data_IF_509568955039
#
_entry.id   IF_509568955039
#
_cell.length_a   1.000
_cell.length_b   1.000
_cell.length_c   1.000
_cell.angle_alpha   90.00
_cell.angle_beta   90.00
_cell.angle_gamma   90.00
#
_symmetry.space_group_name_H-M   'P 1'
#
loop_
_entity.id
_entity.type
_entity.pdbx_description
1 polymer ?
#
# COMPACT_ATOMS: atom_id res chain seq x y z
N UNK A 1 14.39 -17.75 19.12
CA UNK A 1 12.90 -18.07 19.12
C UNK A 1 11.90 -18.04 18.18
N UNK A 2 11.51 -19.41 19.02
CA UNK A 2 10.25 -19.80 17.54
C UNK A 2 9.62 -18.85 16.88
N UNK A 3 9.34 -19.28 15.70
CA UNK A 3 8.55 -18.21 14.36
C UNK A 3 6.88 -17.75 15.00
N UNK A 4 6.03 -19.12 15.86
CA UNK A 4 5.33 -18.67 15.95
C UNK A 4 5.06 -17.69 17.02
N UNK A 5 5.86 -17.71 18.37
CA UNK A 5 6.04 -16.62 19.58
C UNK A 5 6.28 -15.11 18.74
N UNK A 6 7.01 -15.25 17.87
CA UNK A 6 7.19 -14.08 17.22
C UNK A 6 6.13 -13.58 16.48
N UNK A 7 5.99 -14.19 15.40
CA UNK A 7 4.21 -13.69 14.65
C UNK A 7 3.16 -13.10 15.72
N UNK A 8 2.39 -14.20 17.04
CA UNK A 8 1.76 -14.20 18.23
C UNK A 8 1.89 -12.40 18.39
N UNK A 9 3.17 -12.26 18.93
CA UNK A 9 3.60 -10.82 19.15
C UNK A 9 3.38 -9.44 18.47
N UNK A 10 3.79 -9.78 17.74
CA UNK A 10 3.65 -9.04 16.18
C UNK A 10 2.19 -8.94 15.73
N UNK A 11 1.87 -9.98 15.56
CA UNK A 11 0.02 -9.37 14.69
C UNK A 11 -0.79 -8.94 16.44
N UNK A 12 -0.58 -9.32 17.00
CA UNK A 12 -1.32 -8.85 18.23
C UNK A 12 -0.94 -7.32 18.21
N UNK A 13 0.67 -6.73 17.88
CA UNK A 13 0.58 -4.73 18.01
C UNK A 13 0.65 -4.49 16.59
N UNK A 14 0.11 -5.24 15.61
CA UNK A 14 -0.71 -4.56 14.34
C UNK A 14 -2.48 -4.75 14.39
N UNK A 15 -2.81 -5.65 14.97
CA UNK A 15 -4.09 -5.47 15.36
C UNK A 15 -4.69 -4.34 16.35
N UNK A 16 -3.71 -4.19 17.22
CA UNK A 16 -3.92 -2.71 18.24
C UNK A 16 -3.48 -1.83 17.13
N UNK A 17 -2.24 -1.46 16.58
CA UNK A 17 -2.36 -0.46 15.75
C UNK A 17 -3.50 -0.42 14.83
N UNK A 18 -4.23 -1.17 13.96
CA UNK A 18 -5.66 -0.98 13.06
C UNK A 18 -6.61 -0.90 13.80
N UNK A 19 -6.76 -1.05 15.16
CA UNK A 19 -8.13 -0.64 16.14
C UNK A 19 -7.74 0.50 16.60
N UNK A 20 -6.28 1.10 16.96
CA UNK A 20 -5.84 2.42 17.47
C UNK A 20 -6.10 3.46 15.98
N UNK A 21 -6.38 3.25 15.11
CA UNK A 21 -6.19 4.15 13.89
C UNK A 21 -7.63 3.98 13.72
N UNK A 22 -8.65 2.97 13.59
CA UNK A 22 -9.72 2.94 13.48
C UNK A 22 -10.79 3.84 14.63
N UNK A 23 -10.22 4.01 15.75
CA UNK A 23 -10.92 4.57 16.84
C UNK A 23 -10.52 6.40 16.61
N UNK A 24 -9.09 6.43 15.55
CA UNK A 24 -8.83 8.01 14.96
C UNK A 24 -9.91 8.31 14.41
N UNK A 25 -10.20 7.23 13.30
CA UNK A 25 -11.46 7.66 12.04
C UNK A 25 -12.29 8.11 12.10
N UNK A 26 -12.93 7.29 12.89
CA UNK A 26 -13.92 7.47 13.59
C UNK A 26 -14.41 8.86 14.74
N UNK A 27 -13.08 9.68 15.52
CA UNK A 27 -13.11 10.59 16.46
C UNK A 27 -13.07 12.11 15.43
N UNK A 28 -12.25 11.59 14.17
CA UNK A 28 -12.51 12.93 12.84
C UNK A 28 -10.95 13.32 12.95
N UNK A 29 -10.12 12.84 14.41
CA UNK A 29 -9.29 13.70 14.76
C UNK A 29 -7.82 13.99 13.59
N UNK A 30 -7.98 13.10 12.54
CA UNK A 30 -6.58 13.18 11.70
C UNK A 30 -7.13 13.03 10.30
N UNK A 31 -6.90 13.63 9.22
CA UNK A 31 -7.02 13.47 7.88
C UNK A 31 -6.63 11.90 7.02
N UNK A 32 -5.46 11.94 7.72
CA UNK A 32 -4.46 10.90 7.10
C UNK A 32 -4.48 9.28 7.96
N UNK A 33 -5.92 9.15 9.22
CA UNK A 33 -6.50 8.17 9.63
C UNK A 33 -7.07 6.72 9.20
N UNK A 34 -7.45 7.36 7.72
CA UNK A 34 -7.91 6.40 6.50
C UNK A 34 -6.39 5.75 6.19
N UNK A 35 -5.37 6.69 5.42
CA UNK A 35 -4.53 5.87 5.01
C UNK A 35 -4.11 5.40 5.55
N UNK A 36 -3.66 5.81 7.06
CA UNK A 36 -2.61 4.63 8.01
C UNK A 36 -3.60 3.55 8.45
N UNK A 37 -4.84 3.68 8.84
CA UNK A 37 -5.83 2.27 8.58
C UNK A 37 -4.94 1.23 7.73
N UNK A 38 -5.52 1.78 6.51
CA UNK A 38 -5.32 1.10 5.29
C UNK A 38 -3.93 0.45 4.67
N UNK A 39 -2.70 1.27 5.29
CA UNK A 39 -1.48 0.66 5.09
C UNK A 39 -1.47 -0.42 6.01
N UNK A 40 -1.79 -0.49 7.63
CA UNK A 40 -2.15 -1.26 8.18
C UNK A 40 -2.71 -2.87 8.25
N UNK A 41 -3.87 -2.68 7.58
CA UNK A 41 -4.61 -3.83 6.76
C UNK A 41 -3.93 -4.23 5.64
N UNK A 42 -3.50 -3.73 4.83
CA UNK A 42 -2.33 -4.33 3.64
C UNK A 42 -1.05 -4.53 4.16
N UNK A 43 -0.63 -4.29 4.93
CA UNK A 43 0.34 -5.11 5.57
C UNK A 43 0.36 -6.49 6.48
N UNK A 44 -0.88 -6.14 7.31
CA UNK A 44 -1.34 -7.74 8.19
C UNK A 44 -1.49 -8.60 7.20
N UNK A 45 -2.10 -8.20 5.55
CA UNK A 45 -2.47 -8.81 4.48
C UNK A 45 -1.13 -9.75 4.46
N UNK A 46 -0.67 -8.68 3.83
CA UNK A 46 1.11 -9.00 3.11
C UNK A 46 1.93 -10.16 4.11
N UNK A 47 1.96 -10.16 5.05
CA UNK A 47 2.95 -10.40 6.24
C UNK A 47 2.41 -12.04 6.73
N UNK A 48 0.84 -11.80 6.58
CA UNK A 48 0.24 -13.15 6.83
C UNK A 48 0.80 -14.10 5.33
N UNK A 49 0.73 -13.71 4.70
CA UNK A 49 1.19 -14.74 3.30
C UNK A 49 2.31 -15.99 3.43
N UNK A 50 3.73 -15.85 4.02
CA UNK A 50 4.51 -16.71 4.47
C UNK A 50 3.68 -17.76 5.42
N UNK A 51 2.86 -17.37 6.56
CA UNK A 51 2.84 -17.96 7.60
C UNK A 51 1.00 -19.25 6.82
N UNK A 52 1.57 -19.29 6.24
CA UNK A 52 0.80 -20.38 5.55
C UNK A 52 1.54 -21.89 6.27
N UNK A 53 2.46 -21.45 5.65
CA UNK A 53 3.93 -22.98 6.02
C UNK A 53 3.56 -22.99 7.88
N UNK A 54 3.55 -22.35 8.29
CA UNK A 54 3.52 -22.50 10.00
C UNK A 54 1.76 -22.80 10.54
N UNK A 55 0.65 -21.77 10.01
CA UNK A 55 -0.49 -21.74 10.56
C UNK A 55 -0.91 -22.36 9.37
N UNK A 56 -0.73 -23.20 8.60
CA UNK A 56 -1.56 -23.52 7.31
C UNK A 56 -2.60 -22.86 6.52
N UNK A 57 -2.37 -23.31 5.05
CA UNK A 57 -3.08 -22.47 4.27
C UNK A 57 -4.32 -22.18 4.30
N UNK A 58 -5.51 -23.07 4.51
CA UNK A 58 -6.49 -22.62 5.01
C UNK A 58 -7.09 -21.20 5.63
N UNK A 59 -6.57 -21.63 6.86
CA UNK A 59 -6.38 -20.68 8.09
C UNK A 59 -6.45 -19.02 7.77
N UNK A 60 -4.78 -18.86 7.15
CA UNK A 60 -4.63 -17.87 6.43
C UNK A 60 -4.93 -17.15 5.46
N UNK A 61 -5.57 -18.03 4.35
CA UNK A 61 -6.91 -17.81 3.35
C UNK A 61 -7.60 -17.03 4.27
N UNK A 62 -8.55 -17.42 4.74
CA UNK A 62 -9.66 -16.97 4.89
C UNK A 62 -9.36 -15.58 5.97
N UNK A 63 -8.63 -15.54 7.06
CA UNK A 63 -7.74 -14.26 7.45
C UNK A 63 -7.71 -13.15 6.30
N UNK A 64 -6.95 -13.52 5.37
CA UNK A 64 -6.05 -12.58 3.94
C UNK A 64 -7.46 -12.31 3.49
N UNK A 65 -8.67 -13.07 2.61
CA UNK A 65 -9.80 -12.41 2.01
C UNK A 65 -10.40 -11.96 3.03
N UNK A 66 -10.96 -12.08 4.17
CA UNK A 66 -11.51 -10.71 5.23
C UNK A 66 -10.65 -9.52 5.24
N UNK A 67 -9.41 -9.46 5.06
CA UNK A 67 -8.68 -8.53 5.10
C UNK A 67 -8.90 -7.89 4.26
N UNK A 68 -8.85 -8.46 2.87
CA UNK A 68 -9.45 -7.96 1.31
C UNK A 68 -10.33 -7.59 1.35
N UNK A 69 -11.66 -7.60 1.84
CA UNK A 69 -12.62 -7.49 1.60
C UNK A 69 -12.53 -5.80 3.00
N UNK A 70 -12.26 -5.71 3.83
CA UNK A 70 -12.10 -5.05 4.43
C UNK A 70 -11.14 -3.72 3.61
N UNK A 71 -10.32 -4.22 3.18
CA UNK A 71 -9.89 -2.77 2.55
C UNK A 71 -10.23 -2.20 1.47
N UNK A 72 -10.76 -3.40 1.15
CA UNK A 72 -12.24 -3.05 -0.67
C UNK A 72 -12.99 -2.01 -0.04
N UNK A 73 -14.10 -1.86 1.24
CA UNK A 73 -14.57 -0.63 1.65
C UNK A 73 -14.20 0.47 1.92
N UNK A 74 -12.95 0.66 1.68
CA UNK A 74 -12.00 1.89 1.80
C UNK A 74 -11.54 2.39 0.34
N UNK A 75 -11.77 1.29 -0.61
CA UNK A 75 -11.09 1.66 -2.04
C UNK A 75 -11.27 3.41 -2.75
N UNK A 76 -12.61 3.08 -2.72
CA UNK A 76 -12.96 4.32 -3.59
C UNK A 76 -12.80 6.10 -3.10
N UNK A 77 -12.75 5.36 -1.21
CA UNK A 77 -12.51 6.65 -0.52
C UNK A 77 -10.96 7.36 -0.62
N UNK A 78 -9.71 6.17 -0.47
CA UNK A 78 -8.63 6.29 -1.08
C UNK A 78 -8.56 6.85 -2.10
N UNK A 79 -9.11 5.95 -3.54
CA UNK A 79 -8.98 6.73 -4.62
C UNK A 79 -9.32 8.80 -5.02
N UNK A 80 -10.42 9.04 -4.03
CA UNK A 80 -10.52 10.42 -4.03
C UNK A 80 -9.46 10.72 -3.13
N UNK A 81 -9.06 10.61 -2.21
CA UNK A 81 -8.01 11.05 -1.31
C UNK A 81 -6.05 11.05 -2.43
N UNK A 82 -5.97 10.13 -3.38
CA UNK A 82 -4.97 10.17 -3.79
C UNK A 82 -5.53 11.18 -5.18
N UNK A 83 -6.32 11.24 -5.86
CA UNK A 83 -6.67 12.51 -6.53
C UNK A 83 -6.74 13.97 -6.25
N UNK A 84 -6.95 14.00 -5.13
CA UNK A 84 -6.98 15.10 -4.51
C UNK A 84 -5.40 15.63 -4.60
N UNK A 85 -4.65 14.84 -3.66
CA UNK A 85 -3.19 14.93 -3.20
C UNK A 85 -2.39 15.36 -4.30
N UNK A 86 -2.56 14.46 -5.40
CA UNK A 86 -2.09 14.49 -6.91
C UNK A 86 -2.00 15.93 -7.91
N UNK A 87 -3.37 16.33 -7.80
CA UNK A 87 -3.82 17.29 -8.27
C UNK A 87 -3.73 18.73 -7.59
N UNK A 88 -3.96 18.92 -6.35
CA UNK A 88 -3.08 20.09 -5.69
C UNK A 88 -2.01 20.48 -5.60
N UNK A 89 -0.91 19.53 -6.19
CA UNK A 89 0.55 19.75 -7.06
C UNK A 89 0.26 20.57 -7.70
N UNK A 90 -0.87 19.98 -8.88
CA UNK A 90 -0.90 20.93 -10.56
C UNK A 90 -1.67 22.09 -10.91
N UNK A 91 -0.71 23.31 -10.80
CA UNK A 91 -1.50 24.54 -11.22
C UNK A 91 -1.64 24.23 -12.52
N UNK A 92 -2.55 25.16 -12.97
CA UNK A 92 -2.87 25.68 -14.71
C UNK A 92 -2.55 27.08 -14.50
N UNK A 93 -1.93 27.36 -15.56
CA UNK A 93 -1.19 28.99 -16.02
C UNK A 93 -2.47 30.05 -16.31
N UNK A 94 -3.33 29.21 -17.15
CA UNK A 94 -4.81 29.70 -17.30
C UNK A 94 -5.81 30.19 -16.22
N UNK A 95 -6.51 31.63 -15.56
CA UNK A 95 -6.90 31.89 -14.37
C UNK A 95 -8.34 31.14 -14.80
N UNK A 96 -8.98 30.77 -16.30
CA UNK A 96 -10.28 30.54 -16.18
C UNK A 96 -10.11 29.06 -16.37
N UNK A 97 -9.26 28.60 -16.64
CA UNK A 97 -8.81 26.69 -16.71
C UNK A 97 -8.72 26.94 -14.71
N UNK A 98 -7.83 27.03 -14.09
CA UNK A 98 -7.63 27.32 -12.82
C UNK A 98 -8.64 27.12 -11.87
N UNK A 99 -9.80 28.42 -12.13
CA UNK A 99 -11.28 28.28 -11.27
C UNK A 99 -11.90 27.34 -11.71
N UNK A 100 -11.76 26.97 -12.82
CA UNK A 100 -12.99 25.47 -13.52
C UNK A 100 -11.84 24.27 -12.76
N UNK A 101 -10.94 24.12 -12.20
CA UNK A 101 -10.15 23.22 -12.06
C UNK A 101 -10.44 23.11 -10.18
N UNK A 102 -10.71 24.48 -9.68
CA UNK A 102 -10.96 24.50 -8.19
C UNK A 102 -12.37 23.97 -7.96
N UNK A 103 -13.13 24.47 -8.81
CA UNK A 103 -14.83 23.82 -9.55
C UNK A 103 -15.06 22.65 -9.05
N UNK A 104 -14.57 21.79 -9.61
CA UNK A 104 -14.47 20.67 -10.17
C UNK A 104 -13.86 19.67 -8.39
N UNK A 105 -12.49 20.07 -8.63
CA UNK A 105 -11.94 19.75 -6.82
C UNK A 105 -13.07 19.71 -6.24
N UNK A 106 -14.28 20.80 -5.83
CA UNK A 106 -14.56 20.99 -4.93
C UNK A 106 -15.90 19.93 -4.89
N UNK A 107 -16.59 19.71 -5.65
CA UNK A 107 -17.32 18.33 -6.14
C UNK A 107 -16.75 17.30 -5.98
N UNK A 108 -15.24 16.92 -6.22
CA UNK A 108 -14.59 16.10 -5.70
C UNK A 108 -14.59 15.91 -4.62
N UNK A 109 -14.20 16.79 -3.44
CA UNK A 109 -14.32 16.88 -1.96
C UNK A 109 -15.40 16.68 -1.55
N UNK A 110 -16.61 17.09 -2.05
CA UNK A 110 -17.62 16.75 -1.59
C UNK A 110 -18.21 14.76 -1.35
N UNK A 111 -17.64 14.25 -2.91
CA UNK A 111 -17.26 12.96 -2.77
C UNK A 111 -16.75 11.99 -1.66
N UNK A 112 -15.44 13.18 -1.86
CA UNK A 112 -14.57 12.37 -0.06
C UNK A 112 -15.21 12.10 0.96
N UNK A 113 -16.07 12.96 1.51
CA UNK A 113 -16.69 13.47 2.49
C UNK A 113 -18.06 12.46 2.27
N UNK A 114 -18.50 12.14 1.52
CA UNK A 114 -19.79 11.06 1.65
C UNK A 114 -19.33 9.89 2.01
N UNK A 115 -17.98 9.46 0.82
CA UNK A 115 -17.56 8.16 1.05
C UNK A 115 -17.12 8.03 2.36
N UNK A 116 -16.49 8.89 2.95
CA UNK A 116 -15.59 9.04 4.54
C UNK A 116 -17.10 9.25 5.60
N UNK A 117 -18.29 9.44 5.50
CA UNK A 117 -19.08 9.36 6.20
C UNK A 117 -20.21 8.02 5.93
N UNK A 118 -19.89 7.60 4.65
CA UNK A 118 -20.34 5.95 4.61
C UNK A 118 -19.40 4.78 5.29
N UNK A 119 -17.96 4.81 5.25
CA UNK A 119 -17.13 4.47 5.75
C UNK A 119 -17.01 4.49 7.16
N UNK A 120 -17.38 5.54 8.08
CA UNK A 120 -17.45 5.74 9.16
C UNK A 120 -18.79 4.77 10.18
N UNK A 121 -19.78 5.15 9.24
CA UNK A 121 -20.74 4.09 9.46
C UNK A 121 -20.82 2.64 9.41
N UNK A 122 -19.81 2.24 8.24
CA UNK A 122 -19.19 0.74 8.40
C UNK A 122 -18.29 0.66 9.44
N UNK A 123 -17.56 1.10 9.83
CA UNK A 123 -16.59 0.98 10.89
C UNK A 123 -17.41 1.20 12.03
N UNK A 124 -18.13 1.38 12.10
CA UNK A 124 -19.50 1.39 13.25
C UNK A 124 -20.25 -0.12 13.87
N UNK A 125 -20.18 -1.00 12.50
CA UNK A 125 -20.76 -2.21 12.48
C UNK A 125 -19.74 -3.25 13.03
N UNK A 126 -20.57 -3.63 14.46
CA UNK A 126 -19.72 -4.73 14.83
C UNK A 126 -18.97 -5.80 14.47
N UNK A 127 -20.01 -6.36 13.11
CA UNK A 127 -19.09 -7.52 12.28
C UNK A 127 -17.64 -6.99 11.18
N UNK A 128 -17.41 -5.14 11.19
CA UNK A 128 -16.15 -5.33 10.40
C UNK A 128 -15.22 -5.23 10.82
N UNK A 129 -14.78 -4.96 12.06
CA UNK A 129 -13.71 -5.80 12.81
C UNK A 129 -13.63 -7.15 12.91
N UNK A 130 -14.76 -7.90 12.83
CA UNK A 130 -15.30 -8.81 13.51
C UNK A 130 -13.76 -10.12 13.81
N UNK A 131 -13.14 -10.46 12.00
CA UNK A 131 -12.37 -10.80 11.84
C UNK A 131 -10.88 -10.95 12.44
N UNK A 132 -10.61 -9.59 12.87
CA UNK A 132 -9.43 -9.34 13.61
C UNK A 132 -9.50 -9.70 15.40
N UNK A 133 -11.19 -9.72 15.52
CA UNK A 133 -11.12 -10.05 16.96
C UNK A 133 -10.96 -11.81 16.81
N UNK A 134 -11.46 -11.93 15.60
CA UNK A 134 -11.34 -14.00 15.96
C UNK A 134 -9.97 -14.09 15.91
N UNK A 135 -9.37 -13.54 14.53
CA UNK A 135 -7.82 -13.81 14.61
C UNK A 135 -6.94 -13.37 16.05
N UNK A 136 -7.27 -12.52 16.72
CA UNK A 136 -6.62 -12.28 18.22
C UNK A 136 -6.98 -13.82 19.25
N UNK A 137 -8.54 -13.79 19.47
CA UNK A 137 -8.71 -15.42 19.87
C UNK A 137 -8.07 -16.21 19.56
N UNK A 138 -7.51 -16.35 18.73
CA UNK A 138 -6.89 -17.81 17.96
C UNK A 138 -5.56 -17.53 18.14
N UNK A 139 -4.97 -16.40 18.06
CA UNK A 139 -3.36 -16.38 18.47
C UNK A 139 -3.15 -16.31 20.30
N UNK A 140 -4.73 -16.30 20.98
CA UNK A 140 -4.20 -16.32 22.91
C UNK A 140 -4.27 -17.70 23.20
N UNK A 141 -5.12 -18.65 22.16
CA UNK A 141 -5.45 -20.31 22.09
C UNK A 141 -4.24 -20.82 22.52
N UNK A 142 -3.63 -22.08 23.57
CA UNK A 142 -2.39 -22.78 23.20
C UNK A 142 -2.50 -23.87 22.35
N UNK A 143 -2.60 -23.34 21.24
CA UNK A 143 -2.91 -24.64 19.80
C UNK A 143 -1.32 -25.04 19.59
N UNK A 144 -1.10 -26.68 19.27
CA UNK A 144 0.01 -26.69 19.00
C UNK A 144 0.74 -26.34 17.72
N UNK A 145 1.37 -25.69 17.73
CA UNK A 145 1.71 -25.49 16.11
C UNK A 145 2.86 -26.60 15.66
N UNK A 146 2.32 -27.66 14.55
CA UNK A 146 2.71 -28.62 14.36
C UNK A 146 3.97 -28.38 13.00
N UNK A 147 4.22 -27.40 12.63
CA UNK A 147 5.33 -26.62 11.54
C UNK A 147 6.12 -25.67 12.30
N UNK A 148 6.09 -25.68 13.39
CA UNK A 148 7.36 -24.81 14.12
C UNK A 148 8.65 -24.71 13.28
N UNK A 149 9.01 -23.49 13.60
CA UNK A 149 10.17 -23.69 13.03
C UNK A 149 11.16 -22.29 13.47
N UNK A 150 12.52 -22.41 13.40
CA UNK A 150 13.18 -21.32 14.40
C UNK A 150 12.58 -19.67 13.29
N UNK A 151 12.71 -18.67 14.20
CA UNK A 151 12.29 -17.52 13.54
C UNK A 151 13.26 -17.22 12.83
N UNK A 152 13.95 -16.88 12.90
CA UNK A 152 15.59 -16.20 12.27
C UNK A 152 15.81 -16.86 10.90
N UNK A 153 15.34 -18.12 10.89
CA UNK A 153 15.69 -18.82 9.29
C UNK A 153 14.88 -18.49 8.51
N UNK A 154 13.10 -18.70 9.10
CA UNK A 154 12.47 -18.33 8.32
C UNK A 154 11.77 -16.95 8.02
N UNK A 155 12.49 -15.82 8.56
CA UNK A 155 12.33 -14.46 8.07
C UNK A 155 13.68 -14.45 7.19
N UNK A 156 14.61 -15.09 7.48
CA UNK A 156 15.75 -14.43 6.59
C UNK A 156 15.18 -15.14 5.23
N UNK A 157 14.85 -16.45 5.00
CA UNK A 157 14.28 -17.03 3.79
C UNK A 157 13.15 -16.53 3.29
N UNK A 158 12.41 -15.49 4.35
CA UNK A 158 10.91 -15.09 3.33
C UNK A 158 11.31 -13.50 3.10
N UNK A 159 12.42 -12.90 3.26
CA UNK A 159 13.33 -11.53 2.84
C UNK A 159 13.69 -12.19 1.75
N UNK A 160 14.95 -13.39 1.39
CA UNK A 160 15.49 -13.30 0.79
C UNK A 160 14.77 -13.78 -0.63
N UNK A 161 13.49 -14.46 -0.43
CA UNK A 161 12.42 -14.93 -1.65
C UNK A 161 12.45 -13.93 -2.37
N UNK A 162 11.46 -12.59 -1.36
CA UNK A 162 11.14 -11.41 -1.84
C UNK A 162 11.98 -10.62 -2.87
N UNK A 163 13.30 -10.55 -1.95
CA UNK A 163 14.87 -9.65 -2.81
C UNK A 163 14.80 -10.22 -3.99
N UNK A 164 15.17 -11.99 -4.18
CA UNK A 164 15.03 -12.55 -5.32
C UNK A 164 14.16 -12.34 -6.80
N UNK A 165 12.62 -12.34 -6.66
CA UNK A 165 11.87 -11.74 -7.01
C UNK A 165 11.84 -10.44 -7.91
N UNK A 166 12.35 -9.49 -6.74
CA UNK A 166 12.89 -8.18 -7.20
C UNK A 166 14.09 -8.34 -8.68
N UNK A 167 15.17 -8.87 -7.64
CA UNK A 167 16.43 -9.06 -8.51
C UNK A 167 16.10 -9.22 -10.26
N UNK A 168 15.30 -10.96 -10.07
CA UNK A 168 14.83 -11.66 -11.42
C UNK A 168 14.27 -10.16 -12.30
N UNK A 169 13.34 -9.70 -11.75
CA UNK A 169 12.52 -8.75 -12.15
C UNK A 169 13.35 -7.46 -12.76
N UNK A 170 14.13 -6.83 -11.98
CA UNK A 170 15.13 -5.90 -12.31
C UNK A 170 16.10 -6.42 -13.39
N UNK A 171 16.59 -7.82 -13.77
CA UNK A 171 17.21 -8.15 -14.72
C UNK A 171 16.68 -7.46 -16.13
N UNK A 172 15.34 -7.81 -16.04
CA UNK A 172 14.55 -7.26 -17.31
C UNK A 172 13.89 -5.49 -17.37
N UNK A 173 14.83 -4.85 -16.57
CA UNK A 173 14.23 -3.80 -16.52
C UNK A 173 13.91 -2.93 -18.05
N UNK A 174 15.95 -3.18 -18.80
CA UNK A 174 16.11 -3.05 -20.04
C UNK A 174 14.76 -2.80 -21.23
N UNK A 175 14.11 -4.20 -21.27
CA UNK A 175 13.15 -4.63 -21.81
C UNK A 175 11.68 -4.03 -21.32
N UNK A 176 11.46 -3.42 -19.98
CA UNK A 176 10.50 -2.82 -19.93
C UNK A 176 10.54 -1.36 -19.35
N UNK A 177 11.30 -0.76 -20.22
CA UNK A 177 11.73 0.69 -19.72
C UNK A 177 9.78 1.71 -20.02
N UNK A 178 9.78 1.31 -21.27
CA UNK A 178 8.36 1.58 -21.88
C UNK A 178 6.75 1.27 -20.87
N UNK A 179 7.34 -0.03 -20.31
CA UNK A 179 5.96 -0.85 -19.84
C UNK A 179 5.30 -0.50 -18.32
N UNK A 180 4.28 0.50 -18.62
CA UNK A 180 3.82 0.90 -17.40
C UNK A 180 3.15 -0.60 -15.85
N UNK A 181 2.88 -1.66 -16.33
CA UNK A 181 2.37 -2.84 -16.20
C UNK A 181 3.34 -3.32 -15.22
N UNK A 182 4.60 -3.19 -15.64
CA UNK A 182 5.32 -4.16 -15.09
C UNK A 182 6.21 -3.23 -13.82
N UNK A 183 6.33 -1.82 -14.09
CA UNK A 183 6.42 -0.90 -12.82
C UNK A 183 5.73 -1.05 -11.80
N UNK A 184 4.16 -0.93 -12.03
CA UNK A 184 3.15 -1.35 -11.14
C UNK A 184 3.18 -2.99 -10.69
N UNK A 185 3.75 -3.97 -11.30
CA UNK A 185 4.05 -5.18 -10.55
C UNK A 185 5.26 -4.84 -9.49
N UNK A 186 6.44 -4.00 -10.56
CA UNK A 186 7.86 -3.91 -9.47
C UNK A 186 7.36 -3.20 -8.15
N UNK A 187 6.89 -2.11 -8.02
CA UNK A 187 6.01 -1.34 -6.97
C UNK A 187 5.47 -2.34 -6.02
N UNK A 188 4.72 -3.68 -6.55
CA UNK A 188 3.81 -4.69 -5.25
C UNK A 188 4.89 -4.98 -4.57
N UNK A 189 5.67 -5.97 -5.51
CA UNK A 189 7.28 -6.42 -4.97
C UNK A 189 7.71 -5.84 -3.76
N UNK A 190 8.41 -4.16 -4.16
CA UNK A 190 9.34 -3.43 -3.54
C UNK A 190 8.36 -3.07 -2.31
N UNK A 191 6.80 -3.54 -1.99
CA UNK A 191 5.82 -3.07 -1.18
C UNK A 191 5.82 -4.04 -0.14
N UNK A 192 5.75 -5.22 -0.88
CA UNK A 192 6.20 -6.46 -0.06
C UNK A 192 7.40 -7.18 0.73
N UNK A 193 8.45 -6.69 0.33
CA UNK A 193 9.54 -6.66 0.83
C UNK A 193 9.97 -5.80 1.76
N UNK A 194 9.65 -4.31 1.80
CA UNK A 194 9.47 -3.41 3.09
C UNK A 194 8.80 -4.03 3.81
N UNK A 195 6.69 -4.79 3.88
CA UNK A 195 6.35 -4.86 4.58
C UNK A 195 6.98 -5.82 5.70
N UNK A 196 7.79 -7.15 4.76
CA UNK A 196 7.95 -8.32 5.64
C UNK A 196 9.11 -8.02 6.13
N UNK A 197 10.16 -7.13 6.00
CA UNK A 197 11.33 -6.84 6.89
C UNK A 197 10.77 -5.66 8.12
N UNK A 198 9.91 -4.91 7.67
CA UNK A 198 9.28 -4.19 8.83
C UNK A 198 8.76 -4.89 10.00
N UNK A 199 8.30 -6.53 9.14
CA UNK A 199 7.85 -6.98 10.44
C UNK A 199 8.42 -8.32 11.06
N UNK A 200 9.64 -8.36 10.33
CA UNK A 200 10.36 -9.60 10.93
C UNK A 200 11.52 -8.66 11.52
N UNK A 201 11.99 -7.12 11.54
CA UNK A 201 12.84 -6.25 12.11
C UNK A 201 13.60 -6.90 12.81
N UNK A 202 13.07 -7.46 14.13
CA UNK A 202 13.60 -8.26 15.20
C UNK A 202 14.64 -9.44 14.70
N UNK A 203 14.14 -10.58 13.79
CA UNK A 203 14.63 -11.26 13.64
C UNK A 203 15.58 -11.61 12.45
N UNK A 204 15.68 -10.00 12.49
CA UNK A 204 16.46 -9.81 10.84
C UNK A 204 17.87 -9.22 11.40
N UNK A 205 19.12 -9.46 10.49
CA UNK A 205 20.77 -8.56 10.84
C UNK A 205 20.34 -7.11 10.87
N UNK A 206 20.95 -6.47 11.16
CA UNK A 206 20.66 -5.06 10.83
C UNK A 206 21.22 -4.78 9.50
N UNK A 207 22.38 -5.67 9.15
CA UNK A 207 22.50 -5.21 7.00
C UNK A 207 21.06 -5.29 6.80
N UNK A 208 20.49 -6.17 6.72
CA UNK A 208 18.96 -6.31 5.92
C UNK A 208 18.18 -5.34 6.42
N UNK A 209 18.08 -4.10 7.56
CA UNK A 209 17.67 -2.98 7.49
C UNK A 209 18.06 -1.85 6.74
N UNK A 210 19.70 -1.81 6.56
CA UNK A 210 20.31 -1.04 5.43
C UNK A 210 19.33 -0.78 4.06
N UNK A 211 19.20 -2.45 3.57
CA UNK A 211 18.95 -2.55 2.29
C UNK A 211 17.38 -1.87 1.88
N UNK A 212 16.58 -1.76 2.54
CA UNK A 212 15.18 -1.15 2.82
C UNK A 212 15.17 0.49 2.63
N UNK A 213 16.18 1.21 3.40
CA UNK A 213 16.14 2.54 3.73
C UNK A 213 16.65 3.03 2.43
N UNK A 214 17.18 2.28 1.03
CA UNK A 214 17.65 2.76 -0.28
C UNK A 214 16.32 1.87 -0.95
N UNK A 215 15.54 1.10 -0.64
CA UNK A 215 14.37 0.79 -1.46
C UNK A 215 13.02 1.66 -1.10
N UNK A 216 12.86 2.12 0.09
CA UNK A 216 11.76 2.85 0.37
C UNK A 216 11.59 4.06 -0.56
N UNK A 217 13.07 4.89 -0.53
CA UNK A 217 12.99 6.50 -2.08
C UNK A 217 12.75 6.07 -2.92
N UNK A 218 12.96 4.78 -3.67
CA UNK A 218 12.72 3.61 -4.74
C UNK A 218 11.12 3.64 -4.84
N UNK A 219 10.68 3.49 -3.93
CA UNK A 219 9.24 2.53 -3.68
C UNK A 219 8.20 3.88 -3.76
N UNK A 220 8.63 5.04 -2.86
CA UNK A 220 8.19 6.60 -3.27
C UNK A 220 8.22 6.96 -4.44
N UNK A 221 8.84 7.04 -5.53
CA UNK A 221 8.92 7.15 -6.67
C UNK A 221 8.05 6.30 -7.53
N UNK A 222 8.36 4.97 -7.23
CA UNK A 222 6.86 4.14 -7.91
C UNK A 222 5.99 4.80 -7.45
N UNK A 223 5.49 4.72 -6.88
CA UNK A 223 4.00 5.04 -6.03
C UNK A 223 3.43 5.88 -6.56
N UNK A 224 4.46 7.44 -6.47
CA UNK A 224 4.32 8.92 -7.56
C UNK A 224 4.02 8.49 -8.86
N UNK A 225 4.54 7.68 -9.68
CA UNK A 225 4.87 7.40 -10.97
C UNK A 225 2.73 6.38 -10.72
N UNK A 226 2.58 5.43 -10.51
CA UNK A 226 1.65 4.82 -10.24
C UNK A 226 0.50 5.72 -10.18
N UNK A 227 0.47 6.68 -8.98
CA UNK A 227 -0.77 7.45 -8.54
C UNK A 227 -0.92 8.86 -9.95
N UNK A 228 -0.05 9.05 -10.65
CA UNK A 228 0.35 9.21 -12.14
C UNK A 228 -0.55 8.79 -12.88
N UNK A 229 -0.45 7.79 -13.18
CA UNK A 229 -0.97 6.35 -14.08
C UNK A 229 -2.20 6.59 -13.74
N UNK A 230 -3.15 6.27 -12.19
CA UNK A 230 -3.99 6.26 -11.65
C UNK A 230 -4.79 7.31 -12.08
N UNK A 231 -4.24 8.60 -11.91
CA UNK A 231 -5.23 9.63 -12.16
C UNK A 231 -5.27 9.90 -13.80
N UNK A 232 -4.49 9.90 -14.19
CA UNK A 232 -4.61 9.67 -15.87
C UNK A 232 -6.03 8.94 -16.46
N UNK A 233 -5.99 7.80 -16.11
CA UNK A 233 -7.50 6.71 -16.62
C UNK A 233 -8.55 7.59 -15.76
N UNK A 234 -8.43 7.98 -14.76
CA UNK A 234 -9.35 8.86 -14.01
C UNK A 234 -10.30 9.97 -14.67
N UNK A 235 -9.12 10.68 -15.28
CA UNK A 235 -9.36 11.99 -15.38
C UNK A 235 -9.75 11.91 -17.28
N UNK A 236 -9.72 10.82 -18.05
CA UNK A 236 -9.95 10.56 -18.99
C UNK A 236 -11.73 9.84 -18.93
N UNK A 237 -12.18 9.36 -17.78
CA UNK A 237 -13.53 8.50 -17.47
C UNK A 237 -14.17 9.42 -16.63
N UNK A 238 -13.90 10.46 -16.31
CA UNK A 238 -14.93 11.27 -15.50
C UNK A 238 -15.40 12.40 -16.06
N UNK A 239 -16.76 11.90 -16.40
CA UNK A 239 -17.93 12.88 -17.33
C UNK A 239 -18.06 14.16 -16.77
N UNK A 240 -17.77 14.23 -15.85
CA UNK A 240 -18.35 16.30 -14.62
C UNK A 240 -17.14 16.76 -15.39
N UNK A 241 -15.50 16.36 -15.43
CA UNK A 241 -14.80 16.96 -16.56
C UNK A 241 -14.67 17.34 -18.09
N UNK A 242 -14.91 18.85 -18.08
CA UNK A 242 -14.63 19.36 -19.91
C UNK A 242 -13.67 18.90 -20.57
N UNK A 243 -13.99 19.05 -21.68
CA UNK A 243 -12.97 17.84 -22.72
C UNK A 243 -11.25 19.18 -22.20
N UNK A 244 -11.27 20.33 -22.67
CA UNK A 244 -10.41 21.59 -22.40
C UNK A 244 -9.99 21.54 -21.27
N UNK A 245 -10.30 21.01 -20.37
CA UNK A 245 -9.53 20.82 -18.94
C UNK A 245 -9.40 19.36 -18.73
N UNK A 246 -9.80 18.45 -19.03
CA UNK A 246 -9.05 17.69 -19.13
C UNK A 246 -7.64 17.37 -19.61
N UNK A 247 -7.36 17.84 -21.11
CA UNK A 247 -6.57 18.00 -21.72
C UNK A 247 -5.40 18.81 -21.02
N UNK A 248 -5.91 19.64 -20.72
CA UNK A 248 -4.42 20.77 -20.04
C UNK A 248 -4.21 20.19 -18.71
N UNK A 249 -5.01 19.45 -17.88
CA UNK A 249 -4.69 18.11 -17.06
C UNK A 249 -3.88 17.33 -17.04
N UNK A 250 -4.22 16.55 -17.98
CA UNK A 250 -3.38 15.36 -18.84
C UNK A 250 -1.81 15.87 -18.65
N UNK A 251 -1.35 16.59 -20.00
CA UNK A 251 -0.66 17.40 -20.00
C UNK A 251 0.45 17.70 -18.85
N UNK A 252 -0.43 18.46 -18.29
CA UNK A 252 0.54 18.58 -16.72
C UNK A 252 1.01 17.58 -16.00
N UNK A 253 -0.08 16.31 -15.75
CA UNK A 253 0.04 15.34 -15.21
C UNK A 253 1.32 14.00 -15.64
N UNK A 254 1.32 14.52 -17.42
CA UNK A 254 2.62 13.56 -18.34
C UNK A 254 3.82 14.29 -18.30
N UNK A 255 3.92 15.55 -17.60
CA UNK A 255 5.26 16.32 -17.56
C UNK A 255 5.47 15.64 -16.17
N UNK A 256 4.64 15.90 -15.00
CA UNK A 256 5.52 15.36 -13.80
C UNK A 256 5.41 13.67 -13.86
N UNK A 257 4.66 12.72 -14.45
CA UNK A 257 4.90 11.19 -14.96
C UNK A 257 6.14 10.93 -15.28
N UNK A 258 6.66 11.38 -16.54
CA UNK A 258 8.00 11.18 -17.26
C UNK A 258 9.30 11.91 -16.69
N UNK A 259 9.02 13.22 -15.59
CA UNK A 259 10.18 13.36 -14.52
C UNK A 259 10.48 12.29 -13.86
N UNK A 260 8.97 11.64 -13.02
CA UNK A 260 9.45 10.66 -12.02
C UNK A 260 10.03 9.18 -12.78
N UNK A 261 9.21 8.90 -13.52
CA UNK A 261 10.03 7.98 -14.72
C UNK A 261 11.73 7.66 -15.18
N UNK A 262 12.12 9.09 -15.75
CA UNK A 262 13.10 9.52 -15.37
C UNK A 262 13.84 8.99 -14.25
N UNK A 263 13.88 9.70 -13.64
CA UNK A 263 14.69 9.58 -11.62
C UNK A 263 14.65 8.14 -11.67
N UNK A 264 13.42 7.46 -11.66
CA UNK A 264 12.99 5.70 -11.24
C UNK A 264 14.34 4.80 -12.16
N UNK A 265 14.40 5.07 -13.42
CA UNK A 265 15.71 4.57 -14.25
C UNK A 265 17.04 4.79 -14.03
N UNK A 266 17.21 6.11 -13.59
CA UNK A 266 18.61 6.35 -12.92
C UNK A 266 18.92 5.68 -11.79
N UNK A 267 17.90 6.01 -10.99
CA UNK A 267 18.15 4.98 -9.59
C UNK A 267 18.14 3.28 -9.44
N UNK A 268 17.55 3.38 -10.14
CA UNK A 268 17.11 1.38 -10.29
C UNK A 268 18.49 0.94 -11.10
N UNK A 269 19.08 2.18 -12.38
CA UNK A 269 20.90 1.33 -12.97
C UNK A 269 21.57 1.91 -11.92
N UNK A 270 21.96 2.88 -11.01
CA UNK A 270 22.52 2.81 -9.74
C UNK A 270 22.47 1.80 -8.83
N UNK A 271 21.49 1.03 -8.68
CA UNK A 271 21.11 0.15 -7.59
C UNK A 271 21.59 -1.12 -8.46
N UNK A 272 21.09 -1.55 -9.69
CA UNK A 272 21.79 -2.39 -10.39
C UNK A 272 23.16 -2.57 -10.84
N UNK A 273 24.31 -1.54 -10.63
CA UNK A 273 25.21 -1.56 -10.37
C UNK A 273 25.72 -1.86 -8.78
N UNK A 274 25.12 -2.11 -7.89
CA UNK A 274 25.73 -2.27 -6.16
C UNK A 274 25.14 -3.46 -5.86
N UNK A 275 24.60 -4.39 -7.04
CA UNK A 275 23.87 -5.82 -6.65
C UNK A 275 24.60 -6.54 -7.30
#
# INVERSE_FOLDING_TARGET
MQIEEYTRQEIQKLIRRIRGRARTVLQAQDPEAVHDFRVHIRRLRTVLRPLNDVYGKFYVQYFRDALRDIAACTSELRDEEVLHATLDDLSLADANMEDRRQQWLRTRKDREVTLRSQFHKELLKDSFLYPLKQMEALLILPVPIKRSRDGEEFAMETVRAEKDIINKRLQRLHRNLDNPAWFHELRLEFKKLRYMTDFYTYLLPPSARHTIKTARKLQNLLGDLHDCDFIHERLETDPELSADLRVALQERLMEKRTDIHHRIIERLEKMNVMI
#
